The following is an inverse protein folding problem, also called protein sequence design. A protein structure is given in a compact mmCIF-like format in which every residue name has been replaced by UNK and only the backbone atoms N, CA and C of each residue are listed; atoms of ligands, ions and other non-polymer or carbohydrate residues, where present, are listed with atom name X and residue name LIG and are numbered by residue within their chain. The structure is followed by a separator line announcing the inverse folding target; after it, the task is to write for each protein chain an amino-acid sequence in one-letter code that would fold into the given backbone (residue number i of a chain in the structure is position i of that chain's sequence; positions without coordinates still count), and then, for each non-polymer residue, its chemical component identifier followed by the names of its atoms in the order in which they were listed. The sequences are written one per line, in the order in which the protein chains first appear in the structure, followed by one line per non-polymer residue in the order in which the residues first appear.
data_IF_219602652411
#
_entry.id   IF_219602652411
#
_cell.length_a   1.000
_cell.length_b   1.000
_cell.length_c   1.000
_cell.angle_alpha   90.00
_cell.angle_beta   90.00
_cell.angle_gamma   90.00
#
_symmetry.space_group_name_H-M   'P 1'
#
loop_
_entity.id
_entity.type
_entity.pdbx_description
1 polymer ?
#
# COMPACT_ATOMS: atom_id res chain seq x y z
N UNK A 1 14.35 -31.97 -8.47
CA UNK A 1 12.88 -31.96 -8.67
C UNK A 1 12.49 -31.81 -9.76
N UNK A 2 11.73 -32.65 -10.54
CA UNK A 2 11.20 -32.44 -12.12
C UNK A 2 10.27 -31.88 -12.15
N UNK A 3 10.95 -30.28 -12.71
CA UNK A 3 9.75 -29.23 -13.17
C UNK A 3 8.88 -29.88 -14.51
N UNK A 4 7.91 -30.02 -14.14
CA UNK A 4 7.02 -30.50 -14.95
C UNK A 4 6.49 -29.33 -15.98
N UNK A 5 7.34 -29.06 -17.34
CA UNK A 5 6.36 -27.82 -17.89
C UNK A 5 5.05 -27.98 -18.54
N UNK A 6 4.31 -27.21 -18.03
CA UNK A 6 3.15 -26.81 -18.88
C UNK A 6 3.05 -26.71 -19.90
N UNK A 7 2.23 -27.47 -20.89
CA UNK A 7 1.50 -26.40 -22.46
C UNK A 7 1.06 -25.02 -22.59
N UNK A 8 1.41 -24.25 -23.51
CA UNK A 8 1.16 -23.18 -23.89
C UNK A 8 -0.66 -22.86 -23.69
N UNK A 9 -1.15 -24.06 -23.94
CA UNK A 9 -2.50 -24.72 -24.26
C UNK A 9 -3.70 -24.60 -22.59
N UNK A 10 -2.53 -24.85 -21.45
CA UNK A 10 -3.15 -24.54 -20.36
C UNK A 10 -3.83 -23.22 -20.49
N UNK A 11 -3.66 -21.67 -21.18
CA UNK A 11 -3.71 -20.49 -21.35
C UNK A 11 -5.44 -20.76 -21.92
N UNK A 12 -5.75 -21.68 -22.67
CA UNK A 12 -6.65 -21.64 -24.01
C UNK A 12 -7.83 -22.17 -22.87
N UNK A 13 -7.55 -22.79 -21.40
CA UNK A 13 -8.72 -23.13 -20.75
C UNK A 13 -9.18 -22.12 -19.50
N UNK A 14 -8.54 -20.64 -19.61
CA UNK A 14 -9.42 -19.83 -18.72
C UNK A 14 -10.18 -18.91 -19.77
N UNK A 15 -11.10 -18.48 -18.86
CA UNK A 15 -12.06 -17.53 -19.50
C UNK A 15 -11.03 -16.22 -19.97
N UNK A 16 -12.11 -15.55 -21.15
CA UNK A 16 -11.34 -14.31 -21.74
C UNK A 16 -11.56 -13.34 -21.10
N UNK A 17 -10.67 -12.49 -20.83
CA UNK A 17 -10.67 -11.38 -20.37
C UNK A 17 -12.02 -10.47 -20.33
N UNK A 18 -12.83 -10.30 -19.32
CA UNK A 18 -13.68 -9.24 -19.50
C UNK A 18 -13.28 -7.74 -18.82
N UNK A 19 -12.58 -6.58 -20.04
CA UNK A 19 -12.36 -5.83 -19.77
C UNK A 19 -13.67 -4.65 -19.16
N UNK A 20 -14.48 -4.56 -20.29
CA UNK A 20 -15.57 -3.73 -20.12
C UNK A 20 -16.41 -3.89 -18.43
N UNK A 21 -16.34 -5.12 -18.30
CA UNK A 21 -16.91 -5.37 -16.58
C UNK A 21 -15.90 -4.93 -15.29
N UNK A 22 -14.78 -4.84 -15.86
CA UNK A 22 -13.96 -5.25 -14.95
C UNK A 22 -13.96 -3.08 -14.96
N UNK A 23 -14.04 -2.71 -15.80
CA UNK A 23 -14.31 -1.06 -15.82
C UNK A 23 -15.34 -0.61 -14.95
N UNK A 24 -16.66 -1.54 -15.60
CA UNK A 24 -17.60 -0.77 -15.17
C UNK A 24 -18.33 -1.19 -13.18
N UNK A 25 -17.22 -2.24 -13.07
CA UNK A 25 -16.85 -2.94 -11.40
C UNK A 25 -16.15 -1.65 -10.57
N UNK A 26 -14.82 -1.10 -11.56
CA UNK A 26 -13.90 -0.33 -10.84
C UNK A 26 -15.28 0.97 -10.63
N UNK A 27 -15.47 1.34 -11.45
CA UNK A 27 -16.36 2.75 -11.84
C UNK A 27 -17.09 2.75 -10.13
N UNK A 28 -18.21 1.86 -10.68
CA UNK A 28 -19.20 1.68 -9.63
C UNK A 28 -18.07 1.53 -7.98
N UNK A 29 -17.10 0.55 -7.82
CA UNK A 29 -16.45 0.69 -6.41
C UNK A 29 -15.61 2.23 -6.05
N UNK A 30 -15.09 2.91 -7.18
CA UNK A 30 -14.87 4.07 -7.15
C UNK A 30 -15.33 5.12 -6.93
N UNK A 31 -16.97 4.87 -7.17
CA UNK A 31 -18.20 6.34 -6.83
C UNK A 31 -18.32 6.75 -5.70
N UNK A 32 -18.15 5.04 -4.84
CA UNK A 32 -18.88 5.92 -3.19
C UNK A 32 -17.62 5.58 -2.61
N UNK A 33 -16.43 5.53 -2.57
CA UNK A 33 -15.06 5.55 -1.71
C UNK A 33 -14.26 6.82 -1.70
N UNK A 34 -14.63 7.58 -0.74
CA UNK A 34 -13.69 9.08 -0.22
C UNK A 34 -12.75 8.98 0.67
N UNK A 35 -11.82 7.85 0.85
CA UNK A 35 -11.18 7.87 0.97
C UNK A 35 -9.73 8.01 0.85
N UNK A 36 -8.21 8.27 1.45
CA UNK A 36 -7.09 8.79 0.96
C UNK A 36 -6.68 7.60 0.66
N UNK A 37 -5.86 6.94 -0.48
CA UNK A 37 -4.80 5.99 -0.59
C UNK A 37 -3.51 6.68 -0.07
N UNK A 38 -3.08 6.02 1.24
CA UNK A 38 -1.85 6.35 1.54
C UNK A 38 -0.76 5.82 1.41
N UNK A 39 0.61 5.70 0.36
CA UNK A 39 1.15 4.09 0.09
C UNK A 39 2.49 4.71 0.42
N UNK A 40 2.94 3.50 1.64
CA UNK A 40 4.21 3.94 1.58
C UNK A 40 5.10 3.04 1.40
N UNK A 41 6.20 3.83 0.40
CA UNK A 41 6.56 3.17 -1.12
C UNK A 41 8.66 2.78 0.55
N UNK A 42 9.03 1.77 0.28
CA UNK A 42 10.35 1.56 0.55
C UNK A 42 10.95 1.88 -0.16
N UNK A 43 11.11 1.92 -1.75
CA UNK A 43 12.19 1.88 -2.79
C UNK A 43 11.67 2.94 -3.65
N UNK A 44 12.84 3.94 -4.25
CA UNK A 44 12.12 4.61 -5.23
C UNK A 44 11.82 4.17 -6.85
N UNK A 45 11.83 2.71 -6.78
CA UNK A 45 11.24 2.02 -8.22
C UNK A 45 10.02 2.18 -8.00
N UNK A 46 9.24 1.64 -6.94
CA UNK A 46 8.16 1.43 -6.54
C UNK A 46 6.83 2.14 -7.76
N UNK A 47 7.50 3.80 -7.46
CA UNK A 47 6.59 4.88 -7.59
C UNK A 47 7.02 5.57 -9.56
N UNK A 48 7.85 4.44 -10.07
CA UNK A 48 7.68 4.26 -11.45
C UNK A 48 6.81 3.97 -12.66
N UNK A 49 6.00 3.05 -11.42
CA UNK A 49 4.62 2.65 -12.77
C UNK A 49 3.56 3.60 -12.47
N UNK A 50 3.27 5.28 -11.90
CA UNK A 50 2.67 5.91 -11.88
C UNK A 50 2.64 7.19 -12.27
N UNK A 51 1.88 8.26 -12.78
CA UNK A 51 1.82 9.37 -13.38
C UNK A 51 0.81 10.45 -12.31
N UNK A 52 1.27 11.62 -12.63
CA UNK A 52 0.43 12.80 -12.03
C UNK A 52 -0.19 12.48 -10.41
N UNK A 53 0.93 12.12 -9.57
CA UNK A 53 0.70 11.64 -8.41
C UNK A 53 1.79 12.01 -7.52
N UNK A 54 1.63 12.93 -6.37
CA UNK A 54 2.68 13.21 -5.35
C UNK A 54 3.01 12.28 -4.94
N UNK A 55 4.37 12.58 -4.70
CA UNK A 55 5.89 11.48 -4.02
C UNK A 55 6.25 12.39 -3.11
N UNK A 56 6.27 12.00 -1.26
CA UNK A 56 6.92 13.09 -0.85
C UNK A 56 7.85 12.06 -0.55
N UNK A 57 9.03 12.58 -0.44
CA UNK A 57 10.49 12.06 0.00
C UNK A 57 10.83 12.58 1.68
N UNK A 58 9.98 13.38 2.27
CA UNK A 58 10.06 13.62 3.54
C UNK A 58 8.37 13.03 4.07
N UNK A 59 8.34 12.76 5.47
CA UNK A 59 6.98 12.50 6.24
C UNK A 59 6.70 13.13 7.66
N UNK A 60 7.56 14.98 7.62
CA UNK A 60 6.94 15.54 8.14
C UNK A 60 5.25 15.78 8.53
N UNK A 61 4.79 15.94 9.67
CA UNK A 61 3.49 16.06 9.61
C UNK A 61 2.83 17.57 8.36
N UNK A 62 3.36 18.26 8.07
CA UNK A 62 3.03 19.42 7.27
C UNK A 62 3.21 18.70 5.81
N UNK A 63 3.98 17.68 5.15
CA UNK A 63 3.96 16.86 4.15
C UNK A 63 2.95 15.94 3.89
N UNK A 64 2.54 15.05 5.01
CA UNK A 64 1.50 14.64 5.20
C UNK A 64 -0.18 15.32 5.01
N UNK A 65 0.13 16.19 5.78
CA UNK A 65 -1.37 17.51 6.18
C UNK A 65 -1.52 17.75 4.36
N UNK A 66 -0.71 18.25 3.69
CA UNK A 66 -0.53 18.61 2.34
C UNK A 66 -1.00 17.15 1.41
N UNK A 67 -0.53 15.93 1.63
CA UNK A 67 -1.40 14.91 0.71
C UNK A 67 -2.23 14.80 1.50
N UNK A 68 -3.27 15.24 2.17
CA UNK A 68 -4.60 14.62 2.47
C UNK A 68 -5.28 16.17 1.68
N UNK A 69 -4.56 17.24 1.99
CA UNK A 69 -5.69 18.02 1.63
C UNK A 69 -5.43 18.53 -0.27
N UNK A 70 -4.25 17.70 -0.99
CA UNK A 70 -4.54 17.41 -2.55
C UNK A 70 -6.00 17.01 -2.89
N UNK A 71 -5.97 17.19 -4.49
CA UNK A 71 -7.45 16.93 -5.05
C UNK A 71 -7.08 15.38 -5.11
N UNK A 72 -5.74 15.08 -5.61
CA UNK A 72 -5.65 13.09 -5.67
C UNK A 72 -5.98 12.65 -4.80
N UNK A 73 -6.29 11.27 -5.07
CA UNK A 73 -7.17 10.63 -3.89
C UNK A 73 -6.05 9.66 -3.30
N UNK A 74 -4.45 10.02 -4.11
CA UNK A 74 -3.64 8.90 -3.66
C UNK A 74 -2.24 9.67 -3.58
N UNK A 75 -1.52 9.50 -2.65
CA UNK A 75 -0.06 9.91 -2.79
C UNK A 75 0.73 9.09 -2.24
N UNK A 76 1.99 9.10 -2.11
CA UNK A 76 3.09 8.26 -1.97
C UNK A 76 3.93 8.94 -0.93
N UNK A 77 4.18 8.07 0.29
CA UNK A 77 5.75 8.74 1.07
C UNK A 77 6.83 7.55 0.89
N UNK A 78 7.62 8.20 -0.05
CA UNK A 78 8.80 7.40 -0.16
C UNK A 78 9.82 7.49 1.49
N UNK A 79 10.04 6.07 2.28
CA UNK A 79 10.58 6.36 3.01
C UNK A 79 12.26 5.59 2.40
N UNK A 80 12.17 4.75 1.84
CA UNK A 80 13.38 4.37 1.38
C UNK A 80 14.02 3.60 2.43
N UNK A 81 13.19 3.04 3.10
CA UNK A 81 13.32 2.09 4.15
C UNK A 81 13.89 0.71 4.20
N UNK A 82 14.40 0.44 2.67
CA UNK A 82 15.25 -0.77 2.49
C UNK A 82 16.42 -0.87 2.58
N UNK A 83 16.99 0.46 2.85
CA UNK A 83 18.54 0.82 3.04
C UNK A 83 18.97 1.16 4.74
N UNK A 84 17.54 0.57 5.41
CA UNK A 84 17.13 1.30 6.99
C UNK A 84 17.23 -0.06 7.56
N UNK A 85 17.78 -0.15 9.00
CA UNK A 85 18.00 -1.52 10.20
C UNK A 85 16.41 -1.27 9.83
N UNK A 86 16.06 -2.85 10.94
CA UNK A 86 14.87 -3.43 11.52
C UNK A 86 14.41 -2.29 12.13
N UNK A 87 15.22 -1.72 13.07
CA UNK A 87 14.73 -0.68 14.01
C UNK A 87 14.37 0.91 13.43
N UNK A 88 15.04 1.07 13.05
CA UNK A 88 14.79 2.03 12.14
C UNK A 88 13.82 2.34 11.28
N UNK A 89 13.66 1.13 10.24
CA UNK A 89 12.08 1.32 9.63
C UNK A 89 11.37 1.25 10.39
N UNK A 90 10.73 0.65 11.70
CA UNK A 90 10.42 0.61 12.50
C UNK A 90 9.60 1.77 13.01
N UNK A 91 10.74 2.94 13.41
CA UNK A 91 10.38 3.86 13.84
C UNK A 91 9.84 4.90 13.04
N UNK A 92 10.27 5.09 11.51
CA UNK A 92 9.98 5.84 10.64
C UNK A 92 8.05 5.23 10.28
N UNK A 93 8.00 4.49 10.46
CA UNK A 93 6.90 3.46 10.19
C UNK A 93 5.70 4.17 11.16
N UNK A 94 6.14 3.96 12.43
CA UNK A 94 5.36 4.37 13.19
C UNK A 94 4.97 5.71 13.37
N UNK A 95 6.22 6.65 13.14
CA UNK A 95 6.19 8.25 13.18
C UNK A 95 4.99 8.55 11.70
N UNK A 96 5.35 8.17 10.64
CA UNK A 96 4.26 8.00 9.60
C UNK A 96 2.48 7.65 10.05
N UNK A 97 2.51 6.45 10.72
CA UNK A 97 1.19 5.96 11.04
C UNK A 97 0.43 7.56 12.23
N UNK A 98 1.21 8.02 12.86
CA UNK A 98 0.55 9.19 13.94
C UNK A 98 0.85 10.46 13.05
N UNK A 99 1.73 10.45 12.24
CA UNK A 99 1.32 11.71 11.51
C UNK A 99 -0.08 11.90 10.29
N UNK A 100 -0.10 10.32 9.47
CA UNK A 100 -1.11 10.44 8.93
C UNK A 100 -2.22 10.00 9.81
N UNK A 101 -2.21 9.89 11.23
CA UNK A 101 -3.72 10.06 12.05
C UNK A 101 -4.44 11.68 12.52
N UNK A 102 -3.22 11.83 12.11
CA UNK A 102 -3.63 13.58 12.88
C UNK A 102 -4.15 14.18 11.90
N UNK A 103 -3.08 14.04 10.55
CA UNK A 103 -4.10 14.50 9.22
C UNK A 103 -5.01 14.26 8.92
N UNK A 104 -5.56 12.74 8.70
CA UNK A 104 -6.86 12.18 8.87
C UNK A 104 -8.21 13.24 9.70
N UNK A 105 -7.63 13.12 10.93
CA UNK A 105 -8.65 14.02 12.12
C UNK A 105 -8.63 15.31 11.89
N UNK A 106 -7.34 16.05 11.00
CA UNK A 106 -7.54 17.30 11.33
C UNK A 106 -8.49 17.88 9.81
N UNK A 107 -8.21 17.03 8.81
CA UNK A 107 -9.00 17.29 7.36
C UNK A 107 -9.97 16.64 7.04
N UNK A 108 -10.49 15.77 8.43
CA UNK A 108 -11.92 14.61 8.48
C UNK A 108 -12.06 13.93 7.23
N UNK A 109 -10.73 13.49 6.81
CA UNK A 109 -10.94 12.69 5.37
C UNK A 109 -10.46 11.43 6.11
N UNK A 110 -11.35 10.20 6.15
CA UNK A 110 -10.63 9.40 6.03
C UNK A 110 -9.78 8.43 4.71
N UNK A 111 -8.85 7.19 5.48
CA UNK A 111 -7.93 6.63 5.09
C UNK A 111 -7.68 5.11 4.44
N UNK A 112 -7.13 4.79 3.99
CA UNK A 112 -6.89 3.51 3.64
C UNK A 112 -5.06 3.57 3.49
N UNK A 113 -4.25 2.62 3.82
CA UNK A 113 -3.20 2.68 3.99
C UNK A 113 -2.56 1.44 2.72
N UNK A 114 -1.65 1.68 1.94
CA UNK A 114 -1.34 0.97 0.97
C UNK A 114 0.31 0.66 1.51
N UNK A 115 0.89 -0.17 1.09
CA UNK A 115 2.52 -0.32 1.09
C UNK A 115 2.59 -0.68 -0.90
N UNK A 116 3.53 -0.19 -1.53
CA UNK A 116 4.35 -0.14 -2.26
C UNK A 116 5.85 -1.09 -1.84
N UNK A 117 5.61 -2.16 -2.17
CA UNK A 117 7.01 -3.29 -1.68
C UNK A 117 7.29 -4.17 -2.84
N UNK A 118 7.95 -3.73 -3.74
CA UNK A 118 8.62 -4.52 -4.63
C UNK A 118 8.87 -6.31 -4.31
N UNK A 119 9.90 -6.23 -3.48
CA UNK A 119 10.46 -7.39 -2.49
C UNK A 119 9.64 -7.71 -1.36
N UNK A 120 9.24 -8.89 -0.85
CA UNK A 120 9.14 -9.41 0.53
C UNK A 120 10.01 -9.53 1.51
N UNK A 121 10.53 -8.36 1.66
CA UNK A 121 12.08 -8.25 2.83
C UNK A 121 10.83 -8.93 4.20
N UNK A 122 11.27 -10.14 4.52
CA UNK A 122 10.52 -10.15 6.23
C UNK A 122 10.76 -9.00 7.09
N UNK A 123 12.12 -7.96 7.21
CA UNK A 123 12.14 -6.70 7.79
C UNK A 123 11.14 -5.77 7.46
N UNK A 124 10.40 -5.59 6.44
CA UNK A 124 9.46 -4.67 5.60
C UNK A 124 8.08 -5.16 6.65
N UNK A 125 7.75 -6.57 6.21
CA UNK A 125 6.62 -7.11 6.15
C UNK A 125 6.46 -6.68 8.59
N UNK A 126 7.18 -6.47 8.52
CA UNK A 126 7.40 -6.59 10.47
C UNK A 126 6.74 -5.00 10.67
N UNK A 127 7.54 -4.53 9.62
CA UNK A 127 7.52 -2.86 10.26
C UNK A 127 5.89 -2.11 9.44
N UNK A 128 5.85 -2.86 8.37
CA UNK A 128 4.34 -2.30 8.03
C UNK A 128 3.36 -2.44 9.16
N UNK A 129 3.31 -3.79 9.73
CA UNK A 129 2.42 -4.30 10.81
C UNK A 129 2.28 -3.64 12.02
N UNK A 130 3.45 -3.19 12.40
CA UNK A 130 4.02 -2.10 13.71
C UNK A 130 3.02 -0.79 13.52
N UNK A 131 3.37 -0.64 11.85
CA UNK A 131 2.99 0.76 12.06
C UNK A 131 0.91 0.61 11.72
N UNK A 132 0.89 -0.09 11.29
CA UNK A 132 -1.03 -1.10 10.90
C UNK A 132 -1.43 -1.26 12.71
N UNK A 133 -0.48 -1.25 13.44
CA UNK A 133 -1.02 -1.96 15.06
C UNK A 133 -1.04 -0.37 15.45
N UNK A 134 -0.09 0.42 15.42
CA UNK A 134 -0.59 1.88 16.16
C UNK A 134 -1.94 2.08 15.23
N UNK A 135 -1.87 2.03 13.77
CA UNK A 135 -3.38 2.77 13.38
C UNK A 135 -4.76 2.12 13.84
N UNK A 136 -4.90 0.52 14.68
CA UNK A 136 -5.43 -0.35 14.63
C UNK A 136 -5.61 0.03 16.16
N UNK A 137 -4.70 0.56 16.98
CA UNK A 137 -4.78 0.69 18.30
C UNK A 137 -5.79 2.07 18.64
N UNK A 138 -5.55 3.22 17.36
CA UNK A 138 -6.05 4.36 17.93
C UNK A 138 -7.26 4.24 17.09
N UNK A 139 -7.82 3.33 17.07
CA UNK A 139 -9.39 2.70 16.59
C UNK A 139 -9.84 3.08 15.29
N UNK A 140 -8.79 3.28 14.05
CA UNK A 140 -8.92 3.21 12.90
C UNK A 140 -8.87 1.73 12.11
N UNK A 141 -10.43 1.43 11.97
CA UNK A 141 -10.67 -0.29 11.36
C UNK A 141 -10.03 -0.08 9.95
N UNK A 142 -8.71 -0.25 9.51
CA UNK A 142 -8.88 -0.21 8.31
C UNK A 142 -9.94 -0.72 7.35
N UNK A 143 -10.84 -0.37 6.26
CA UNK A 143 -11.83 -1.07 5.58
C UNK A 143 -11.55 -2.35 4.87
N UNK A 144 -10.48 -2.40 4.23
CA UNK A 144 -10.02 -3.50 3.83
C UNK A 144 -8.61 -3.38 4.28
N UNK A 145 -7.49 -4.86 5.10
CA UNK A 145 -6.67 -4.98 4.85
C UNK A 145 -6.31 -5.92 3.57
N UNK A 146 -6.35 -5.83 2.40
CA UNK A 146 -6.15 -7.31 1.25
C UNK A 146 -5.05 -7.24 1.76
N UNK A 147 -4.73 -7.99 3.08
CA UNK A 147 -2.94 -9.27 2.73
C UNK A 147 -3.25 -10.48 1.99
N UNK A 148 -3.03 -10.01 1.12
CA UNK A 148 -2.28 -10.99 -0.20
C UNK A 148 -1.37 -12.33 0.69
N UNK A 149 -2.54 -12.98 1.78
CA UNK A 149 -1.65 -14.17 2.08
C UNK A 149 -1.87 -15.25 1.14
N UNK A 150 -0.72 -15.20 0.34
CA UNK A 150 -0.21 -16.42 -0.60
C UNK A 150 -0.02 -16.68 0.60
N UNK A 151 -0.29 -18.22 1.07
CA UNK A 151 0.00 -19.47 1.86
C UNK A 151 1.30 -19.90 1.34
N UNK A 152 2.27 -19.06 1.69
CA UNK A 152 3.89 -19.81 1.05
C UNK A 152 4.10 -20.87 1.83
N UNK A 153 3.46 -22.46 1.06
CA UNK A 153 4.13 -23.34 1.63
C UNK A 153 5.59 -23.42 1.63
N UNK A 154 5.85 -24.01 3.04
CA UNK A 154 7.68 -24.15 3.66
C UNK A 154 8.16 -25.05 2.25
N UNK A 155 8.86 -24.35 1.43
CA UNK A 155 10.19 -24.86 0.66
C UNK A 155 10.78 -25.40 1.87
N UNK A 156 10.68 -26.70 1.86
CA UNK A 156 11.99 -27.42 2.69
C UNK A 156 13.22 -27.73 1.68
#
# INVERSE_FOLDING_TARGET
MNEQSLPLSVLDTYAPPQPEKADALLKQALAGQRDKIVVIDDDPTGVQTVHGIHVYTDWTDQSILEGFEEENRMFFLLTNSRSMTQKETREVHEQIARGVMKASRATGKPFTPSSSCATPSTSSRRSISSGMQVVSEAGYAPAVFSSHHSSSRECV
#
